data_IF_304315494455
#
_entry.id   IF_304315494455
#
_cell.length_a   1.000
_cell.length_b   1.000
_cell.length_c   1.000
_cell.angle_alpha   90.00
_cell.angle_beta   90.00
_cell.angle_gamma   90.00
#
_symmetry.space_group_name_H-M   'P 1'
#
loop_
_entity.id
_entity.type
_entity.pdbx_description
1 polymer ?
#
# COMPACT_ATOMS: atom_id res chain seq x y z
N UNK A 1 24.94 -12.75 -16.16
CA UNK A 1 24.64 -11.21 -15.35
C UNK A 1 25.88 -10.66 -14.29
N UNK A 2 26.90 -9.66 -15.41
CA UNK A 2 28.02 -9.43 -14.71
C UNK A 2 27.62 -8.56 -13.77
N UNK A 3 28.42 -8.81 -12.36
CA UNK A 3 28.62 -8.10 -11.06
C UNK A 3 29.55 -7.07 -11.08
N UNK A 4 28.59 -5.88 -10.91
CA UNK A 4 29.35 -4.34 -10.80
C UNK A 4 30.22 -4.61 -9.62
N UNK A 5 29.91 -4.47 -8.19
CA UNK A 5 30.13 -5.03 -7.18
C UNK A 5 29.43 -5.04 -5.96
N UNK A 6 30.21 -5.50 -5.04
CA UNK A 6 29.96 -6.09 -3.73
C UNK A 6 30.09 -4.67 -2.85
N UNK A 7 29.07 -4.97 -2.14
CA UNK A 7 28.71 -3.70 -0.96
C UNK A 7 28.45 -4.50 0.59
N UNK A 8 29.71 -4.40 1.48
CA UNK A 8 29.12 -4.40 2.67
C UNK A 8 28.31 -3.50 4.06
N UNK A 9 27.40 -3.45 4.35
CA UNK A 9 26.74 -2.56 5.08
C UNK A 9 26.98 -3.29 6.70
N UNK A 10 27.86 -2.38 7.83
CA UNK A 10 27.65 -3.07 8.88
C UNK A 10 26.07 -2.12 9.73
N UNK A 11 25.51 -3.78 9.81
CA UNK A 11 24.02 -2.97 11.11
C UNK A 11 24.09 -3.31 11.79
N UNK A 12 23.64 -2.71 12.98
CA UNK A 12 23.07 -3.25 14.53
C UNK A 12 24.06 -4.59 15.13
N UNK A 13 24.76 -4.23 14.67
CA UNK A 13 26.00 -5.53 14.98
C UNK A 13 25.76 -6.78 13.82
N UNK A 14 25.73 -6.53 12.87
CA UNK A 14 25.71 -7.31 11.74
C UNK A 14 26.06 -7.06 10.68
N UNK A 15 26.50 -7.71 9.62
CA UNK A 15 27.17 -7.12 8.07
C UNK A 15 26.06 -7.86 7.07
N UNK A 16 25.62 -6.65 6.53
CA UNK A 16 24.36 -7.06 5.36
C UNK A 16 25.71 -7.36 4.44
N UNK A 17 25.74 -8.25 3.16
CA UNK A 17 26.48 -8.20 1.81
C UNK A 17 25.42 -8.20 0.91
N UNK A 18 25.65 -6.84 0.09
CA UNK A 18 24.32 -6.49 -1.20
C UNK A 18 25.97 -7.16 -2.37
N UNK A 19 24.82 -7.89 -3.54
CA UNK A 19 25.60 -7.90 -4.79
C UNK A 19 24.84 -7.59 -5.50
N UNK A 20 25.43 -6.46 -6.78
CA UNK A 20 25.13 -5.50 -7.69
C UNK A 20 25.49 -6.07 -8.89
N UNK A 21 24.83 -6.35 -9.66
CA UNK A 21 24.59 -7.02 -11.04
C UNK A 21 24.04 -6.03 -11.93
N UNK A 22 24.61 -6.42 -13.19
CA UNK A 22 23.89 -5.71 -14.28
C UNK A 22 22.53 -6.66 -14.59
N UNK A 23 21.24 -6.14 -15.11
CA UNK A 23 20.47 -6.64 -15.22
C UNK A 23 20.06 -6.30 -16.95
N UNK A 24 20.28 -7.32 -17.82
CA UNK A 24 19.87 -6.98 -19.30
C UNK A 24 18.90 -7.34 -20.01
N UNK A 25 17.88 -7.18 -19.10
CA UNK A 25 16.60 -7.66 -19.63
C UNK A 25 15.59 -6.38 -20.25
N UNK A 26 15.94 -6.54 -21.50
CA UNK A 26 14.58 -5.74 -22.31
C UNK A 26 13.29 -5.42 -21.59
N UNK A 27 13.01 -4.28 -21.51
CA UNK A 27 11.83 -4.57 -20.60
C UNK A 27 11.11 -3.74 -21.68
N UNK A 28 10.07 -3.76 -22.55
CA UNK A 28 8.95 -3.31 -23.16
C UNK A 28 8.09 -2.64 -22.29
N UNK A 29 7.56 -1.32 -22.45
CA UNK A 29 6.79 -0.57 -21.67
C UNK A 29 5.21 -1.53 -21.92
N UNK A 30 4.45 -1.24 -20.73
CA UNK A 30 3.52 -1.80 -20.96
C UNK A 30 2.16 -0.42 -21.75
N UNK A 31 1.54 -1.03 -22.75
CA UNK A 31 1.04 0.57 -23.23
C UNK A 31 -0.96 0.45 -22.39
N UNK A 32 -0.95 -0.66 -22.09
CA UNK A 32 -2.25 -0.74 -21.46
C UNK A 32 -2.71 0.47 -20.78
N UNK A 33 -4.01 0.74 -20.92
CA UNK A 33 -4.72 2.02 -20.14
C UNK A 33 -5.51 1.53 -18.82
N UNK A 34 -5.21 0.17 -18.56
CA UNK A 34 -5.50 -0.39 -17.29
C UNK A 34 -4.95 0.27 -16.48
N UNK A 35 -5.78 -0.11 -14.96
CA UNK A 35 -4.70 0.78 -13.78
C UNK A 35 -5.63 0.05 -12.28
N UNK A 36 -4.02 0.61 -11.59
CA UNK A 36 -4.65 0.08 -10.11
C UNK A 36 -4.01 1.33 -9.59
N UNK A 37 -4.94 1.93 -8.37
CA UNK A 37 -4.36 2.82 -7.34
C UNK A 37 -4.71 2.07 -5.86
N UNK A 38 -3.47 2.52 -5.14
CA UNK A 38 -2.97 2.12 -3.90
C UNK A 38 -3.43 3.36 -2.58
N UNK A 39 -4.47 3.30 -1.61
CA UNK A 39 -4.18 4.11 -0.68
C UNK A 39 -3.83 3.46 0.62
N UNK A 40 -2.31 4.14 1.44
CA UNK A 40 -1.35 3.71 2.66
C UNK A 40 -1.90 4.00 3.65
N UNK A 41 -2.39 2.60 4.57
CA UNK A 41 -2.85 3.57 5.50
C UNK A 41 -2.40 2.41 7.04
N UNK A 42 -2.79 2.23 8.09
CA UNK A 42 -2.75 1.77 9.65
C UNK A 42 -3.27 0.19 9.62
N UNK A 43 -4.54 -0.01 9.47
CA UNK A 43 -5.74 -1.03 9.45
C UNK A 43 -5.34 -2.01 8.31
N UNK A 44 -5.86 -1.15 7.69
CA UNK A 44 -5.69 -1.65 6.14
C UNK A 44 -4.13 -0.99 5.25
N UNK A 45 -3.53 -1.86 5.36
CA UNK A 45 -2.09 -1.47 4.93
C UNK A 45 -2.39 -0.95 3.77
N UNK A 46 -2.50 -1.74 2.50
CA UNK A 46 -3.58 -1.03 0.89
C UNK A 46 -4.98 -1.47 0.88
N UNK A 47 -5.35 -0.35 0.55
CA UNK A 47 -6.67 -0.01 -0.50
C UNK A 47 -6.39 -0.29 -1.38
N UNK A 48 -6.40 -1.46 -2.31
CA UNK A 48 -6.27 -1.08 -3.75
C UNK A 48 -7.78 -1.20 -4.67
N UNK A 49 -7.49 -0.48 -5.58
CA UNK A 49 -8.88 -0.17 -6.78
C UNK A 49 -8.36 -0.75 -7.93
N UNK A 50 -9.33 -0.90 -8.89
CA UNK A 50 -8.99 -0.69 -10.45
C UNK A 50 -10.38 -1.05 -11.15
N UNK A 51 -9.83 -0.67 -12.44
CA UNK A 51 -11.02 -0.86 -13.37
C UNK A 51 -11.22 -2.32 -13.70
N UNK A 52 -10.17 -2.94 -13.28
CA UNK A 52 -10.50 -4.78 -13.62
C UNK A 52 -10.23 -5.50 -12.60
N UNK A 53 -11.00 -5.51 -11.39
CA UNK A 53 -11.22 -6.38 -10.54
C UNK A 53 -12.18 -4.82 -8.98
N UNK A 54 -12.67 -5.82 -8.34
CA UNK A 54 -13.10 -5.50 -7.05
C UNK A 54 -12.28 -5.15 -6.14
N UNK A 55 -12.26 -3.77 -5.51
CA UNK A 55 -11.71 -3.70 -4.60
C UNK A 55 -10.57 -3.89 -3.48
N UNK A 56 -9.54 -3.85 -2.97
CA UNK A 56 -9.39 -5.54 -2.20
C UNK A 56 -8.62 -4.36 -1.04
N UNK A 57 -8.71 -4.59 -0.06
CA UNK A 57 -7.86 -4.44 1.57
C UNK A 57 -7.50 -5.26 2.07
N UNK A 58 -5.90 -5.29 1.76
CA UNK A 58 -4.92 -5.70 2.69
C UNK A 58 -4.83 -5.47 4.04
N UNK A 59 -5.21 -6.22 5.01
CA UNK A 59 -5.04 -6.18 5.99
C UNK A 59 -3.52 -5.50 6.75
N UNK A 60 -3.52 -4.72 7.70
CA UNK A 60 -2.08 -4.32 8.31
C UNK A 60 -2.54 -4.37 9.83
N UNK A 61 -3.25 -5.73 10.62
CA UNK A 61 -2.99 -6.49 12.10
C UNK A 61 -1.31 -7.17 11.51
N UNK A 62 -1.21 -7.93 11.03
CA UNK A 62 -0.11 -8.60 10.98
C UNK A 62 1.24 -7.66 11.45
N UNK A 63 1.33 -6.61 10.40
CA UNK A 63 2.49 -5.84 10.72
C UNK A 63 2.28 -5.03 12.07
N UNK A 64 1.29 -4.33 12.82
CA UNK A 64 0.66 -4.26 13.64
C UNK A 64 1.51 -5.07 14.84
N UNK A 65 1.09 -6.10 14.56
CA UNK A 65 1.19 -7.71 15.93
C UNK A 65 2.87 -7.38 16.13
N UNK A 66 3.51 -7.71 14.65
CA UNK A 66 5.10 -7.36 15.46
C UNK A 66 5.56 -6.37 15.36
N UNK A 67 5.08 -5.35 15.36
CA UNK A 67 5.92 -3.91 15.81
C UNK A 67 5.27 -3.70 17.79
N UNK A 68 4.55 -3.98 17.68
CA UNK A 68 3.46 -4.21 19.31
C UNK A 68 4.89 -5.38 19.88
N UNK A 69 4.39 -6.49 19.53
CA UNK A 69 5.42 -7.80 20.07
C UNK A 69 7.01 -7.02 20.31
N UNK A 70 7.84 -6.75 19.16
CA UNK A 70 9.10 -6.19 19.66
C UNK A 70 9.32 -4.71 20.78
N UNK A 71 8.57 -4.02 20.43
CA UNK A 71 8.41 -2.96 21.17
C UNK A 71 8.05 -3.27 22.71
N UNK A 72 7.06 -4.45 22.90
CA UNK A 72 6.95 -4.74 24.11
C UNK A 72 8.70 -5.24 24.70
N UNK A 73 9.05 -5.74 24.33
CA UNK A 73 10.03 -6.80 24.11
C UNK A 73 11.33 -5.72 24.37
N UNK A 74 11.72 -4.85 23.60
CA UNK A 74 12.55 -4.00 23.86
C UNK A 74 12.20 -3.00 24.91
N UNK A 75 11.12 -2.32 25.48
CA UNK A 75 11.27 -2.11 26.53
C UNK A 75 10.99 -1.79 27.95
N UNK A 76 11.15 -3.98 27.95
CA UNK A 76 11.67 -4.92 29.09
C UNK A 76 12.90 -4.74 29.00
N UNK A 77 13.76 -4.74 27.93
CA UNK A 77 15.39 -4.73 28.11
C UNK A 77 15.46 -3.36 28.48
N UNK A 78 14.89 -2.33 27.84
CA UNK A 78 15.44 -1.09 28.44
C UNK A 78 15.56 -0.42 30.20
N UNK A 79 14.04 -1.11 30.21
CA UNK A 79 13.80 -0.91 31.69
C UNK A 79 14.93 -1.21 32.53
N UNK A 80 15.43 -2.34 32.41
CA UNK A 80 16.84 -3.15 32.81
C UNK A 80 17.78 -2.61 32.75
N UNK A 81 18.29 -1.53 31.71
CA UNK A 81 19.08 -1.02 31.04
C UNK A 81 19.53 0.39 32.70
N UNK A 82 18.03 0.89 32.24
CA UNK A 82 18.20 2.19 33.06
C UNK A 82 18.41 2.04 34.52
N UNK A 83 18.02 1.04 34.83
CA UNK A 83 18.65 0.56 36.72
C UNK A 83 20.10 0.96 36.51
N UNK A 84 20.91 0.53 35.51
CA UNK A 84 22.26 -0.05 35.15
C UNK A 84 23.28 1.29 34.52
N UNK A 85 22.50 2.59 34.35
CA UNK A 85 22.85 3.98 33.60
C UNK A 85 23.22 3.44 32.47
N UNK A 86 22.46 2.22 31.63
CA UNK A 86 22.92 2.23 29.83
C UNK A 86 22.00 2.54 29.20
N UNK A 87 22.08 2.80 27.98
CA UNK A 87 21.31 3.78 26.95
C UNK A 87 20.98 2.06 26.50
N UNK A 88 21.98 1.29 25.64
CA UNK A 88 21.97 -0.20 25.02
C UNK A 88 22.68 -1.14 25.00
N UNK A 89 22.27 -2.39 24.78
CA UNK A 89 23.18 -3.76 24.72
C UNK A 89 23.36 -4.12 23.68
N UNK A 90 23.39 -5.28 23.55
CA UNK A 90 23.85 -6.07 22.18
C UNK A 90 22.09 -6.54 22.07
N UNK A 91 21.38 -6.93 23.26
CA UNK A 91 19.99 -7.49 22.99
C UNK A 91 19.14 -7.35 22.73
N UNK A 92 19.41 -5.13 22.91
CA UNK A 92 18.56 -4.30 21.95
C UNK A 92 18.94 -4.18 21.05
N UNK A 93 20.17 -4.68 20.35
CA UNK A 93 20.26 -4.26 18.72
C UNK A 93 19.82 -5.60 18.24
N UNK A 94 19.79 -6.64 18.57
CA UNK A 94 19.54 -7.66 18.03
C UNK A 94 17.82 -7.62 17.97
N UNK A 95 17.34 -7.35 19.21
CA UNK A 95 15.73 -6.76 19.04
C UNK A 95 15.53 -5.54 17.84
N UNK A 96 15.88 -5.18 17.73
CA UNK A 96 15.75 -3.99 16.57
C UNK A 96 16.12 -4.64 15.04
N UNK A 97 17.08 -5.58 14.89
CA UNK A 97 17.47 -6.02 13.85
C UNK A 97 16.17 -7.11 13.41
N UNK A 98 16.04 -8.09 14.30
CA UNK A 98 14.95 -9.16 13.97
C UNK A 98 14.01 -8.31 13.74
N UNK A 99 13.31 -7.70 14.29
CA UNK A 99 12.06 -6.92 13.78
C UNK A 99 12.03 -5.86 12.70
N UNK A 100 13.56 -5.85 11.82
CA UNK A 100 13.56 -5.13 11.00
C UNK A 100 13.58 -6.22 9.78
N UNK A 101 14.45 -7.35 10.02
CA UNK A 101 14.24 -8.78 9.15
C UNK A 101 12.74 -9.06 8.87
N UNK A 102 11.66 -9.28 10.07
CA UNK A 102 10.38 -9.43 10.16
C UNK A 102 9.77 -8.54 8.82
N UNK A 103 9.85 -7.61 9.14
CA UNK A 103 8.77 -6.14 8.87
C UNK A 103 9.38 -6.47 7.18
N UNK A 104 10.87 -6.35 6.72
CA UNK A 104 11.16 -6.36 5.37
C UNK A 104 10.64 -8.42 4.86
N UNK A 105 10.30 -8.86 5.05
CA UNK A 105 10.03 -10.27 4.74
C UNK A 105 8.24 -9.63 4.59
N UNK A 106 7.55 -9.25 5.64
CA UNK A 106 6.62 -8.69 5.32
C UNK A 106 6.02 -7.61 4.03
N UNK A 107 6.84 -6.94 3.77
CA UNK A 107 6.88 -6.04 2.50
C UNK A 107 6.90 -6.68 1.51
N UNK A 108 7.73 -7.70 1.21
CA UNK A 108 8.20 -8.65 0.14
C UNK A 108 6.90 -9.80 0.05
N UNK A 109 6.59 -9.70 0.95
CA UNK A 109 4.98 -10.68 0.91
C UNK A 109 3.89 -10.20 0.54
N UNK A 110 3.56 -8.49 0.63
CA UNK A 110 2.55 -7.90 0.14
C UNK A 110 2.59 -7.33 -1.43
N UNK A 111 4.14 -6.74 -1.73
CA UNK A 111 4.67 -6.40 -2.80
C UNK A 111 4.42 -7.54 -3.91
N UNK A 112 5.11 -8.46 -3.13
CA UNK A 112 4.57 -9.69 -4.36
C UNK A 112 3.36 -10.44 -5.20
N UNK A 113 1.93 -10.28 -3.55
CA UNK A 113 0.72 -10.46 -3.95
C UNK A 113 0.20 -9.48 -4.61
N UNK A 114 0.71 -8.20 -4.60
CA UNK A 114 0.16 -7.01 -5.40
C UNK A 114 0.60 -7.20 -6.87
N UNK A 115 1.94 -7.37 -7.36
CA UNK A 115 2.45 -7.86 -8.50
C UNK A 115 1.49 -9.10 -8.82
N UNK A 116 1.36 -10.26 -8.18
CA UNK A 116 0.84 -11.83 -8.61
C UNK A 116 -0.45 -11.10 -8.65
N UNK A 117 -1.45 -10.10 -8.30
CA UNK A 117 -2.67 -9.68 -8.27
C UNK A 117 -3.32 -9.04 -9.82
N UNK A 118 -1.87 -8.46 -9.85
CA UNK A 118 -2.17 -7.85 -11.64
C UNK A 118 -1.31 -8.47 -12.45
N UNK A 119 -0.37 -9.26 -12.68
CA UNK A 119 0.24 -9.78 -13.96
C UNK A 119 -0.45 -10.31 -14.82
N UNK A 120 -1.76 -11.11 -14.51
CA UNK A 120 -2.72 -11.59 -15.78
C UNK A 120 -3.63 -10.50 -16.30
N UNK A 121 -4.15 -9.50 -15.62
CA UNK A 121 -4.71 -7.99 -15.78
C UNK A 121 -5.03 -7.32 -17.05
N UNK A 122 -2.91 -6.91 -17.36
CA UNK A 122 -3.00 -6.16 -18.51
C UNK A 122 -2.75 -4.90 -18.10
N UNK A 123 -2.22 -4.86 -16.41
CA UNK A 123 -2.15 -3.58 -16.12
C UNK A 123 -1.26 -2.85 -16.61
N UNK A 124 -1.36 -1.69 -17.02
CA UNK A 124 -0.33 -0.45 -17.46
C UNK A 124 0.30 0.10 -16.02
N UNK A 125 -0.57 0.67 -15.61
CA UNK A 125 -0.02 1.36 -14.96
C UNK A 125 -0.36 1.34 -12.71
N UNK A 126 0.42 1.91 -11.96
CA UNK A 126 -0.04 1.63 -10.51
C UNK A 126 0.04 2.76 -10.24
N UNK A 127 -0.80 3.36 -9.57
CA UNK A 127 -0.83 4.64 -9.03
C UNK A 127 -0.43 4.37 -7.12
N UNK A 128 0.87 4.83 -6.45
CA UNK A 128 0.43 4.52 -4.81
C UNK A 128 0.45 6.29 -3.99
N UNK A 129 -0.87 6.41 -2.99
CA UNK A 129 -0.81 8.03 -2.24
C UNK A 129 0.80 7.45 -1.48
N UNK A 130 0.97 8.44 -1.75
CA UNK A 130 2.24 8.37 -0.31
C UNK A 130 2.47 10.03 -0.79
N UNK A 131 2.72 10.54 1.02
CA UNK A 131 3.67 11.97 1.26
C UNK A 131 4.86 12.02 2.09
N UNK A 132 5.45 12.21 1.48
CA UNK A 132 6.92 12.17 1.91
C UNK A 132 7.24 12.95 3.61
N UNK A 133 6.17 13.80 3.79
CA UNK A 133 6.46 14.43 5.10
C UNK A 133 5.66 13.48 5.79
N UNK A 134 4.40 12.76 5.13
CA UNK A 134 3.60 12.23 6.73
C UNK A 134 4.21 12.00 7.85
N UNK A 135 5.25 11.45 7.72
CA UNK A 135 5.60 10.84 9.47
C UNK A 135 6.77 11.88 10.13
N UNK A 136 6.80 13.08 9.68
CA UNK A 136 7.38 14.66 10.33
C UNK A 136 6.49 14.92 11.13
N UNK A 137 5.43 15.63 10.60
CA UNK A 137 4.46 16.65 10.95
C UNK A 137 2.96 15.18 11.41
N UNK A 138 3.01 14.30 11.91
CA UNK A 138 2.28 12.98 12.18
C UNK A 138 1.57 13.86 13.50
N UNK A 139 0.14 14.37 13.72
CA UNK A 139 -0.75 14.69 14.73
C UNK A 139 -2.02 13.53 15.07
N UNK A 140 -1.68 12.23 14.95
CA UNK A 140 -2.57 11.09 14.87
C UNK A 140 -2.44 10.81 16.76
N UNK A 141 -1.73 12.02 17.86
CA UNK A 141 -1.72 11.28 19.00
C UNK A 141 -0.59 10.06 19.36
N UNK A 142 -0.03 10.10 20.18
CA UNK A 142 1.30 9.33 20.75
C UNK A 142 1.30 7.98 20.50
N UNK A 143 0.25 7.07 20.32
CA UNK A 143 0.01 5.72 20.38
C UNK A 143 -0.29 5.75 18.82
N UNK A 144 -1.20 6.42 18.14
CA UNK A 144 -1.96 6.67 16.32
C UNK A 144 -0.51 6.75 16.22
N UNK A 145 0.63 7.59 16.14
CA UNK A 145 1.82 8.38 15.64
C UNK A 145 2.48 6.95 15.47
N UNK A 146 3.03 6.22 16.90
CA UNK A 146 4.07 5.01 16.67
C UNK A 146 3.66 4.31 16.10
N UNK A 147 2.24 3.79 15.89
CA UNK A 147 1.91 2.37 14.76
C UNK A 147 2.12 3.11 13.12
N UNK A 148 1.79 4.66 12.94
CA UNK A 148 1.81 5.14 11.59
C UNK A 148 3.21 5.13 11.59
N UNK A 149 4.45 5.41 11.82
CA UNK A 149 6.07 5.80 11.95
C UNK A 149 6.62 4.48 12.05
N UNK A 150 6.39 3.41 12.76
CA UNK A 150 6.96 2.04 12.57
C UNK A 150 6.72 1.29 11.32
N UNK A 151 5.88 1.76 10.45
CA UNK A 151 5.98 0.74 9.16
C UNK A 151 6.53 1.29 8.30
N UNK A 152 7.32 0.73 7.38
CA UNK A 152 8.11 0.91 6.55
C UNK A 152 7.64 1.03 5.43
N UNK A 153 6.53 2.15 5.16
CA UNK A 153 5.99 1.92 4.01
C UNK A 153 6.86 2.79 2.25
N UNK A 154 8.24 3.32 2.56
CA UNK A 154 9.04 2.93 1.71
C UNK A 154 9.79 2.19 1.14
N UNK A 155 10.08 0.96 2.14
CA UNK A 155 10.51 -0.33 1.58
C UNK A 155 9.63 -0.94 1.08
N UNK A 156 7.80 -1.08 0.86
CA UNK A 156 7.04 -1.46 -0.24
C UNK A 156 6.94 -0.84 -0.96
N UNK A 157 6.94 0.29 -1.16
CA UNK A 157 7.06 1.44 -2.72
C UNK A 157 8.46 1.13 -3.10
N UNK A 158 9.28 1.05 -2.70
CA UNK A 158 10.30 0.72 -3.43
C UNK A 158 10.93 -0.71 -3.74
N UNK A 159 10.27 -1.68 -3.01
CA UNK A 159 9.48 -3.15 -3.84
C UNK A 159 8.69 -3.51 -4.54
N UNK A 160 7.60 -2.40 -4.98
CA UNK A 160 6.42 -2.16 -5.61
C UNK A 160 7.38 -1.89 -7.35
N UNK A 161 8.53 -0.69 -7.01
CA UNK A 161 8.91 -0.32 -8.09
C UNK A 161 9.57 -1.16 -8.70
N UNK A 162 10.85 -1.83 -8.55
CA UNK A 162 11.49 -2.48 -8.93
C UNK A 162 10.61 -3.77 -9.65
N UNK A 163 10.19 -4.85 -8.87
CA UNK A 163 8.98 -5.79 -9.25
C UNK A 163 8.10 -5.05 -10.43
N UNK A 164 7.35 -3.90 -10.63
CA UNK A 164 6.67 -3.86 -11.65
C UNK A 164 7.57 -3.06 -12.75
N UNK A 165 8.95 -2.46 -12.61
CA UNK A 165 9.58 -2.39 -13.80
C UNK A 165 9.63 -3.81 -14.66
N UNK A 166 10.44 -4.75 -13.73
CA UNK A 166 10.66 -6.41 -14.60
C UNK A 166 9.30 -6.68 -15.02
N UNK A 167 8.20 -5.80 -14.84
CA UNK A 167 6.53 -6.10 -15.84
C UNK A 167 6.40 -5.38 -16.90
N UNK A 168 7.42 -4.75 -17.08
CA UNK A 168 7.29 -3.32 -17.84
C UNK A 168 5.81 -2.07 -17.68
N UNK A 169 5.35 -2.37 -15.82
CA UNK A 169 4.22 -1.49 -15.45
C UNK A 169 4.80 -0.23 -14.63
N UNK A 170 4.49 0.79 -15.07
CA UNK A 170 4.47 2.22 -14.56
C UNK A 170 4.46 2.18 -13.04
N UNK A 171 5.39 2.52 -12.48
CA UNK A 171 4.64 3.19 -11.05
C UNK A 171 4.97 5.02 -10.49
N UNK A 172 4.06 4.94 -10.72
CA UNK A 172 3.50 6.57 -10.40
C UNK A 172 3.29 7.15 -8.82
N UNK A 173 4.14 7.85 -8.26
CA UNK A 173 3.88 8.43 -6.65
C UNK A 173 3.00 9.73 -6.81
N UNK A 174 1.59 9.29 -6.19
CA UNK A 174 0.77 10.64 -5.71
C UNK A 174 0.83 10.99 -4.90
N UNK A 175 0.99 12.57 -4.78
CA UNK A 175 0.90 13.55 -3.34
C UNK A 175 -1.15 13.40 -3.24
N UNK A 176 -1.37 12.39 -1.83
CA UNK A 176 -2.60 12.54 -1.28
C UNK A 176 -3.25 13.43 -0.30
N UNK A 177 -2.84 14.30 -0.36
CA UNK A 177 -3.54 15.75 0.29
C UNK A 177 -5.11 15.56 -0.41
N UNK A 178 -6.01 16.21 0.75
CA UNK A 178 -7.25 16.24 0.50
C UNK A 178 -7.99 14.67 -0.20
N UNK A 179 -7.63 13.65 -0.88
CA UNK A 179 -7.94 12.12 -1.31
C UNK A 179 -9.02 11.21 0.05
N UNK A 180 -8.71 11.90 1.20
CA UNK A 180 -10.08 11.10 1.97
C UNK A 180 -10.85 11.76 2.64
N UNK A 181 -11.02 13.39 2.06
CA UNK A 181 -12.03 14.37 2.46
C UNK A 181 -13.00 14.52 1.16
N UNK A 182 -12.58 14.06 -0.06
CA UNK A 182 -13.11 14.79 -1.14
C UNK A 182 -13.98 13.35 -1.31
N UNK A 183 -14.87 13.44 -2.18
CA UNK A 183 -16.07 12.35 -2.43
C UNK A 183 -15.86 12.35 -4.48
N UNK A 184 -15.18 10.80 -4.24
CA UNK A 184 -14.85 10.42 -5.80
C UNK A 184 -16.62 9.95 -6.38
N UNK A 185 -17.38 9.75 -5.78
CA UNK A 185 -18.35 9.65 -6.71
C UNK A 185 -19.78 10.99 -7.26
N UNK A 186 -19.11 11.83 -6.09
CA UNK A 186 -19.65 12.93 -6.39
C UNK A 186 -18.77 13.84 -7.98
N UNK A 187 -17.68 13.86 -8.15
CA UNK A 187 -16.70 14.05 -9.27
C UNK A 187 -16.00 15.29 -8.47
N UNK A 188 -15.76 15.09 -7.18
CA UNK A 188 -15.31 16.27 -6.03
C UNK A 188 -13.84 16.32 -6.50
N UNK A 189 -13.36 17.78 -6.85
CA UNK A 189 -12.16 18.26 -6.90
C UNK A 189 -11.41 17.92 -5.78
N UNK A 190 -9.84 17.19 -6.26
CA UNK A 190 -9.27 16.63 -5.01
C UNK A 190 -7.91 17.71 -4.20
N UNK A 191 -8.88 18.66 -3.67
CA UNK A 191 -8.42 20.24 -3.45
C UNK A 191 -8.85 20.85 -1.86
N UNK A 192 -8.25 22.02 -1.42
CA UNK A 192 -8.99 22.37 -0.46
C UNK A 192 -10.54 22.85 -0.55
N UNK A 193 -11.43 22.72 0.30
CA UNK A 193 -12.63 23.12 -0.32
C UNK A 193 -13.36 23.67 1.24
N UNK A 194 -14.34 24.62 1.29
CA UNK A 194 -14.89 25.14 2.09
C UNK A 194 -15.76 24.69 2.66
N UNK A 195 -16.56 23.65 1.60
CA UNK A 195 -17.87 22.76 2.23
C UNK A 195 -17.66 21.42 1.13
N UNK A 196 -17.17 19.88 1.91
CA UNK A 196 -17.06 19.03 0.95
C UNK A 196 -18.20 18.43 0.65
N UNK A 197 -18.82 18.05 -0.55
CA UNK A 197 -19.92 17.14 -0.47
C UNK A 197 -20.46 15.73 0.06
N UNK A 198 -19.19 15.15 0.20
CA UNK A 198 -19.26 13.77 0.94
C UNK A 198 -18.71 13.65 2.58
N UNK A 199 -19.21 13.07 2.97
CA UNK A 199 -18.52 13.09 4.41
C UNK A 199 -18.38 11.42 5.43
N UNK A 200 -17.43 11.92 5.94
CA UNK A 200 -16.70 10.56 6.60
C UNK A 200 -17.47 10.22 7.53
N UNK A 201 -18.32 9.44 7.73
CA UNK A 201 -19.33 9.41 8.80
C UNK A 201 -18.59 8.85 10.14
N UNK A 202 -18.10 7.67 10.17
CA UNK A 202 -17.13 6.63 11.19
C UNK A 202 -15.85 6.25 10.14
N UNK A 203 -15.10 5.51 10.96
CA UNK A 203 -14.24 5.18 10.50
C UNK A 203 -14.41 3.65 9.62
N UNK A 204 -13.65 4.02 8.37
CA UNK A 204 -14.73 2.47 7.09
C UNK A 204 -15.76 2.99 5.94
N UNK A 205 -16.43 3.61 6.67
CA UNK A 205 -17.77 4.74 6.05
C UNK A 205 -17.68 5.72 5.84
N UNK A 206 -17.63 6.32 4.09
CA UNK A 206 -18.10 7.26 3.37
C UNK A 206 -19.52 7.63 2.99
N UNK A 207 -20.37 8.70 2.96
CA UNK A 207 -21.49 9.00 2.42
C UNK A 207 -21.07 10.18 1.49
N UNK A 208 -21.67 9.56 0.47
CA UNK A 208 -21.79 10.94 -0.71
C UNK A 208 -22.95 11.72 -0.42
N UNK A 209 -23.05 12.91 -1.42
CA UNK A 209 -23.94 13.92 -1.58
C UNK A 209 -25.19 13.39 -1.12
N UNK A 210 -25.53 12.60 -2.17
CA UNK A 210 -26.67 12.01 -2.75
C UNK A 210 -26.60 10.75 -1.62
N UNK A 211 -26.35 10.26 -0.83
CA UNK A 211 -26.50 9.47 0.26
C UNK A 211 -26.15 7.91 -0.30
N UNK A 212 -25.13 7.99 -1.27
CA UNK A 212 -24.50 6.70 -1.14
C UNK A 212 -23.66 6.05 -0.03
N UNK A 213 -23.28 4.87 0.51
CA UNK A 213 -22.56 4.71 1.32
C UNK A 213 -21.21 4.14 0.39
N UNK A 214 -20.53 4.19 0.35
CA UNK A 214 -18.72 3.25 -0.21
C UNK A 214 -17.67 3.22 1.39
N UNK A 215 -16.94 2.67 0.89
CA UNK A 215 -15.68 2.50 2.06
C UNK A 215 -14.92 3.36 1.94
N UNK A 216 -15.04 4.04 3.00
CA UNK A 216 -13.69 5.36 3.29
C UNK A 216 -12.52 5.14 2.61
N UNK A 217 -11.66 4.32 2.77
CA UNK A 217 -10.34 4.03 2.22
C UNK A 217 -10.52 3.44 0.64
N UNK A 218 -11.44 3.00 0.17
CA UNK A 218 -11.41 2.95 -1.23
C UNK A 218 -11.76 4.31 -2.21
N UNK A 219 -12.69 4.88 -1.28
CA UNK A 219 -13.63 6.44 -1.50
C UNK A 219 -11.72 7.13 -1.79
N UNK A 220 -10.49 7.23 -0.59
CA UNK A 220 -9.31 7.65 -0.76
C UNK A 220 -8.48 6.93 -2.28
N UNK A 221 -8.40 5.55 -2.36
CA UNK A 221 -7.98 5.05 -3.71
C UNK A 221 -8.18 5.42 -4.58
N UNK A 222 -9.50 5.59 -4.96
CA UNK A 222 -10.13 6.05 -5.78
C UNK A 222 -9.40 7.74 -6.55
N UNK A 223 -9.97 8.46 -5.36
CA UNK A 223 -9.14 9.85 -5.42
C UNK A 223 -7.78 10.27 -5.72
N UNK A 224 -6.88 9.18 -5.45
CA UNK A 224 -5.72 8.96 -5.45
C UNK A 224 -5.17 8.98 -7.08
N UNK A 225 -6.02 7.91 -7.67
CA UNK A 225 -6.07 7.56 -9.31
C UNK A 225 -6.37 8.83 -10.21
N UNK A 226 -7.51 9.26 -9.60
CA UNK A 226 -8.18 10.56 -9.97
C UNK A 226 -7.18 11.87 -10.06
N UNK A 227 -6.30 11.86 -9.41
CA UNK A 227 -5.36 12.72 -8.85
C UNK A 227 -4.41 12.91 -9.79
N UNK A 228 -3.87 11.53 -9.78
CA UNK A 228 -3.10 11.36 -10.68
C UNK A 228 -3.32 11.71 -11.90
N UNK A 229 -4.24 11.28 -12.69
CA UNK A 229 -4.54 11.60 -13.91
C UNK A 229 -5.22 13.29 -14.69
N UNK A 230 -4.97 14.02 -13.59
CA UNK A 230 -6.08 15.50 -13.57
C UNK A 230 -5.66 16.14 -15.02
N UNK A 231 -4.12 15.73 -14.72
CA UNK A 231 -3.45 16.41 -16.06
C UNK A 231 -4.20 16.16 -17.73
N UNK A 232 -4.95 15.12 -17.93
CA UNK A 232 -5.02 14.63 -19.23
C UNK A 232 -6.63 15.39 -19.16
N UNK A 233 -6.51 15.01 -20.81
CA UNK A 233 -8.10 15.51 -21.43
C UNK A 233 -8.43 15.52 -20.57
N UNK A 234 -10.11 15.74 -20.48
CA UNK A 234 -11.62 15.62 -19.70
C UNK A 234 -12.02 14.49 -20.24
N UNK A 235 -11.97 14.22 -21.84
CA UNK A 235 -12.83 12.49 -22.31
C UNK A 235 -12.33 11.77 -21.85
N UNK A 236 -10.54 11.83 -21.72
CA UNK A 236 -9.87 10.37 -21.44
C UNK A 236 -10.00 10.36 -19.39
N UNK A 237 -9.84 11.03 -19.11
CA UNK A 237 -10.44 10.95 -17.53
C UNK A 237 -11.43 10.73 -17.21
N UNK A 238 -12.75 10.71 -17.98
CA UNK A 238 -13.96 10.39 -17.89
C UNK A 238 -14.26 8.80 -18.44
N UNK A 239 -13.46 8.23 -19.80
CA UNK A 239 -13.11 7.16 -19.90
C UNK A 239 -12.72 6.53 -18.86
N UNK A 240 -11.55 6.82 -18.43
CA UNK A 240 -10.63 5.66 -17.18
C UNK A 240 -11.16 5.95 -16.08
N UNK A 241 -12.10 6.55 -15.45
CA UNK A 241 -12.85 6.90 -14.52
C UNK A 241 -14.37 6.55 -14.35
N UNK A 242 -14.93 5.81 -16.04
CA UNK A 242 -16.32 4.97 -15.49
C UNK A 242 -16.00 3.94 -15.38
N UNK A 243 -15.88 3.73 -14.56
CA UNK A 243 -15.67 2.48 -13.83
C UNK A 243 -16.74 1.96 -13.80
N UNK A 244 -17.36 0.16 -14.00
CA UNK A 244 -18.62 0.19 -13.40
C UNK A 244 -18.77 -0.52 -12.06
N UNK A 245 -18.95 0.79 -11.43
CA UNK A 245 -18.85 0.84 -9.48
C UNK A 245 -20.19 0.36 -9.47
N UNK A 246 -20.34 -1.33 -9.45
CA UNK A 246 -21.09 -1.98 -9.01
C UNK A 246 -21.29 -1.70 -7.35
N UNK A 247 -22.12 -0.70 -6.85
CA UNK A 247 -21.91 0.53 -5.56
C UNK A 247 -21.71 -0.35 -4.43
N UNK A 248 -22.46 -2.10 -4.68
CA UNK A 248 -21.84 -2.64 -3.38
C UNK A 248 -20.59 -3.68 -3.38
N UNK A 249 -19.85 -3.48 -4.22
CA UNK A 249 -18.51 -4.03 -4.43
C UNK A 249 -17.78 -2.80 -3.62
N UNK A 250 -18.43 -1.67 -3.96
CA UNK A 250 -17.38 -0.41 -3.55
C UNK A 250 -17.71 -0.04 -1.95
N UNK A 251 -19.07 -0.61 -1.33
CA UNK A 251 -19.45 -0.71 -0.09
C UNK A 251 -18.55 -1.68 0.74
N UNK A 252 -18.50 -3.01 0.24
CA UNK A 252 -18.21 -4.06 0.54
C UNK A 252 -16.83 -4.73 0.01
N UNK A 253 -15.65 -4.13 -0.12
CA UNK A 253 -14.61 -4.61 -0.50
C UNK A 253 -14.05 -6.15 -0.27
N UNK A 254 -13.41 -6.47 -0.75
CA UNK A 254 -12.74 -7.98 -0.39
C UNK A 254 -11.24 -7.44 0.71
N UNK A 255 -11.60 -8.30 2.11
CA UNK A 255 -10.61 -8.16 2.97
C UNK A 255 -10.17 -9.45 2.69
N UNK A 256 -8.54 -9.36 2.92
CA UNK A 256 -7.39 -10.47 2.43
C UNK A 256 -6.42 -9.99 3.45
N UNK A 257 -5.94 -11.31 4.26
CA UNK A 257 -5.36 -11.04 5.19
C UNK A 257 -3.57 -12.16 5.01
N UNK A 258 -2.68 -11.82 4.19
CA UNK A 258 -1.61 -12.53 4.15
C UNK A 258 -1.01 -12.83 5.54
N UNK A 259 -1.09 -14.20 5.83
CA UNK A 259 -0.80 -14.64 6.77
C UNK A 259 0.75 -15.33 6.73
N UNK A 260 1.73 -15.56 7.48
CA UNK A 260 3.13 -16.06 7.56
C UNK A 260 3.28 -17.05 6.97
N UNK A 261 2.43 -18.08 7.35
CA UNK A 261 2.45 -19.52 6.79
C UNK A 261 1.38 -20.03 6.04
N UNK A 262 0.94 -19.18 5.18
CA UNK A 262 0.17 -19.34 3.53
C UNK A 262 0.89 -20.19 2.87
N UNK A 263 0.91 -21.13 2.33
CA UNK A 263 1.48 -21.82 1.53
C UNK A 263 0.61 -21.06 -0.13
N UNK A 264 1.96 -21.35 -1.14
CA UNK A 264 1.56 -20.83 -2.42
C UNK A 264 -0.32 -21.01 -3.10
N UNK A 265 -0.54 -22.58 -2.51
CA UNK A 265 -2.06 -22.75 -2.79
C UNK A 265 -2.93 -21.78 -2.41
N UNK A 266 -2.76 -21.31 -1.24
CA UNK A 266 -3.88 -20.34 -0.16
C UNK A 266 -4.01 -19.13 -1.11
N UNK A 267 -2.33 -18.83 -1.84
CA UNK A 267 -2.33 -17.28 -2.28
C UNK A 267 -3.11 -17.47 -3.64
N UNK A 268 -2.96 -18.87 -3.98
CA UNK A 268 -3.63 -18.76 -5.44
C UNK A 268 -5.25 -18.99 -5.18
N UNK A 269 -5.28 -19.12 -4.54
CA UNK A 269 -6.92 -19.54 -3.87
C UNK A 269 -7.92 -17.87 -3.88
N UNK A 270 -6.79 -17.25 -3.03
CA UNK A 270 -7.32 -15.72 -2.74
C UNK A 270 -7.37 -14.95 -4.22
N UNK A 271 -6.46 -15.51 -4.97
CA UNK A 271 -6.42 -14.57 -6.14
C UNK A 271 -7.59 -14.91 -7.48
N UNK A 272 -7.76 -15.91 -7.18
CA UNK A 272 -9.10 -16.81 -7.95
C UNK A 272 -10.19 -16.09 -7.25
N UNK A 273 -10.27 -15.98 -6.33
CA UNK A 273 -11.44 -15.59 -5.20
C UNK A 273 -11.82 -14.01 -5.92
N UNK A 274 -10.70 -13.22 -5.49
CA UNK A 274 -10.99 -11.42 -6.70
C UNK A 274 -10.80 -11.64 -8.23
N UNK A 275 -10.39 -12.79 -8.79
CA UNK A 275 -10.69 -12.85 -10.47
C UNK A 275 -12.13 -12.88 -10.38
N UNK A 276 -12.61 -14.25 -9.90
CA UNK A 276 -14.32 -14.63 -10.01
C UNK A 276 -14.95 -13.58 -9.15
N UNK A 277 -15.33 -13.18 -8.46
CA UNK A 277 -16.10 -11.42 -8.11
C UNK A 277 -16.10 -10.13 -8.94
N UNK A 278 -15.36 -10.61 -9.98
CA UNK A 278 -14.88 -9.60 -10.85
C UNK A 278 -15.95 -9.32 -11.60
N UNK A 279 -16.90 -8.70 -11.70
CA UNK A 279 -17.99 -8.77 -13.00
C UNK A 279 -17.29 -8.45 -14.54
N UNK A 280 -17.73 -9.62 -15.12
CA UNK A 280 -17.27 -9.56 -16.72
C UNK A 280 -18.08 -8.73 -17.38
N UNK A 281 -17.21 -7.59 -17.84
CA UNK A 281 -17.64 -6.32 -18.16
C UNK A 281 -17.72 -7.25 -19.87
N UNK A 282 -19.05 -7.28 -20.63
CA UNK A 282 -18.93 -7.71 -21.62
C UNK A 282 -19.10 -6.61 -22.63
N UNK A 283 -18.27 -6.31 -23.10
CA UNK A 283 -18.28 -5.09 -24.37
C UNK A 283 -19.65 -5.64 -25.08
N UNK A 284 -20.49 -4.55 -25.28
CA UNK A 284 -21.44 -4.52 -26.43
C UNK A 284 -20.87 -3.52 -27.31
#
# INVERSE_FOLDING_TARGET
KEIKYIEIVPQNGRYTMSIVYNNDLEISPNQSTDWISIDLGINNLCSITSNKFVPVLLNGKPIKSINQKFNKRIASCQKKLKSNDKKSSKKIRSLYSKRGDKLHSEMHKISSFIVDLIKDQNIGTVVVGYNPEWKQRCSLGKKNNQKFVQIPYMKLINQLQYKLLEQGIELIIQEESYTSKCSFMDKEPCCKQQTYKGNREKRGLFITSKGVKINADVNGSLNIFKKAIKNLEQVVQDELISIPLNTGLVMNPLRVTLRTDLSQIDQRSILLKIKINTPMVFNV
#
